data_IF_701870537699
#
_entry.id   IF_701870537699
#
_cell.length_a   1.000
_cell.length_b   1.000
_cell.length_c   1.000
_cell.angle_alpha   90.00
_cell.angle_beta   90.00
_cell.angle_gamma   90.00
#
_symmetry.space_group_name_H-M   'P 1'
#
loop_
_entity.id
_entity.type
_entity.pdbx_description
1 polymer ?
#
# COMPACT_ATOMS: atom_id res chain seq x y z
N UNK A 1 17.89 -16.71 -2.88
CA UNK A 1 17.73 -16.57 -1.43
C UNK A 1 16.39 -16.53 -0.82
N UNK A 2 15.59 -17.50 -0.09
CA UNK A 2 14.51 -17.08 0.26
C UNK A 2 14.03 -15.89 1.19
N UNK A 3 13.48 -14.62 1.62
CA UNK A 3 13.22 -14.08 1.74
C UNK A 3 12.27 -14.18 3.59
N UNK A 4 11.29 -15.31 2.81
CA UNK A 4 10.65 -15.55 4.04
C UNK A 4 11.01 -16.37 4.84
N UNK A 5 10.99 -16.57 5.91
CA UNK A 5 11.20 -17.92 6.41
C UNK A 5 10.51 -19.10 6.41
N UNK A 6 10.43 -20.34 6.53
CA UNK A 6 10.20 -21.51 6.36
C UNK A 6 8.79 -21.13 7.50
N UNK A 7 8.92 -21.10 8.45
CA UNK A 7 7.57 -20.69 9.26
C UNK A 7 6.51 -19.53 9.46
N UNK A 8 7.53 -18.50 8.81
CA UNK A 8 6.45 -17.37 8.22
C UNK A 8 5.80 -17.59 7.17
N UNK A 9 6.50 -18.15 6.27
CA UNK A 9 5.92 -18.54 4.80
C UNK A 9 4.73 -19.52 5.44
N UNK A 10 4.60 -20.61 6.60
CA UNK A 10 3.19 -21.22 7.20
C UNK A 10 2.38 -20.77 7.84
N UNK A 11 2.95 -19.80 8.57
CA UNK A 11 1.84 -18.76 9.32
C UNK A 11 0.63 -17.80 7.86
N UNK A 12 1.68 -17.41 6.75
CA UNK A 12 1.22 -16.82 5.85
C UNK A 12 -0.50 -17.42 4.93
N UNK A 13 0.33 -18.88 4.76
CA UNK A 13 -0.51 -19.52 4.07
C UNK A 13 -1.86 -19.85 5.17
N UNK A 14 -1.62 -20.11 6.06
CA UNK A 14 -3.08 -20.43 6.98
C UNK A 14 -3.70 -19.15 7.07
N UNK A 15 -3.31 -17.87 6.84
CA UNK A 15 -3.70 -16.48 6.75
C UNK A 15 -4.73 -16.34 5.61
N UNK A 16 -4.03 -16.53 4.36
CA UNK A 16 -4.60 -15.95 3.03
C UNK A 16 -5.89 -17.37 2.67
N UNK A 17 -5.69 -18.47 3.97
CA UNK A 17 -7.07 -19.39 3.64
C UNK A 17 -8.26 -18.48 3.85
N UNK A 18 -8.20 -17.57 4.37
CA UNK A 18 -9.68 -16.76 5.04
C UNK A 18 -9.68 -15.64 3.27
N UNK A 19 -8.65 -15.56 2.07
CA UNK A 19 -9.33 -14.67 1.41
C UNK A 19 -10.31 -15.16 0.40
N UNK A 20 -11.46 -14.53 0.36
CA UNK A 20 -12.42 -15.02 -0.55
C UNK A 20 -12.56 -14.89 -2.27
N UNK A 21 -11.60 -13.68 -2.67
CA UNK A 21 -11.85 -13.30 -3.56
C UNK A 21 -9.75 -13.13 -4.34
N UNK A 22 -9.92 -13.30 -5.51
CA UNK A 22 -8.32 -13.55 -5.76
C UNK A 22 -7.70 -11.84 -5.49
N UNK A 23 -6.42 -11.70 -5.33
CA UNK A 23 -5.82 -10.84 -5.22
C UNK A 23 -4.38 -10.71 -5.96
N UNK A 24 -4.57 -9.55 -6.77
CA UNK A 24 -3.01 -9.35 -7.54
C UNK A 24 -2.36 -8.19 -7.18
N UNK A 25 -0.87 -8.51 -6.91
CA UNK A 25 0.02 -7.57 -6.33
C UNK A 25 0.56 -7.12 -8.07
N UNK A 26 0.61 -5.98 -8.10
CA UNK A 26 0.81 -5.21 -9.61
C UNK A 26 2.70 -4.65 -9.31
N UNK A 27 3.19 -5.04 -9.69
CA UNK A 27 4.84 -4.39 -9.28
C UNK A 27 5.27 -3.72 -10.54
N UNK A 28 6.10 -2.94 -10.30
CA UNK A 28 6.89 -1.82 -11.39
C UNK A 28 8.02 -1.59 -10.56
N UNK A 29 8.96 -2.11 -11.46
CA UNK A 29 10.66 -2.58 -10.87
C UNK A 29 11.07 -1.74 -12.36
N UNK A 30 12.89 -1.55 -12.17
CA UNK A 30 13.82 -1.77 -13.42
C UNK A 30 14.97 -2.40 -13.01
N UNK A 31 15.87 -2.53 -13.71
CA UNK A 31 16.97 -3.48 -13.23
C UNK A 31 18.15 -2.55 -13.12
N UNK A 32 18.46 -1.13 -13.33
CA UNK A 32 19.13 -0.28 -13.16
C UNK A 32 18.67 1.23 -12.25
N UNK A 33 19.55 1.39 -11.53
CA UNK A 33 19.27 2.89 -10.75
C UNK A 33 18.35 2.77 -9.69
N UNK A 34 17.77 1.38 -9.24
CA UNK A 34 16.77 1.33 -7.96
C UNK A 34 17.39 0.15 -7.28
N UNK A 35 17.25 1.33 -5.74
CA UNK A 35 18.46 0.10 -5.22
C UNK A 35 17.46 -1.10 -4.31
N UNK A 36 16.30 -0.97 -4.23
CA UNK A 36 15.22 -2.19 -3.76
C UNK A 36 14.35 -2.96 -4.79
N UNK A 37 14.68 -2.85 -5.65
CA UNK A 37 13.58 -2.97 -7.06
C UNK A 37 13.57 -4.72 -7.20
N UNK A 38 14.94 -5.32 -6.96
CA UNK A 38 15.18 -6.65 -6.77
C UNK A 38 14.40 -7.33 -5.55
N UNK A 39 14.70 -6.88 -4.58
CA UNK A 39 14.38 -7.61 -3.16
C UNK A 39 12.70 -7.24 -2.93
N UNK A 40 12.46 -6.01 -3.62
CA UNK A 40 10.52 -5.86 -3.65
C UNK A 40 9.75 -7.03 -4.24
N UNK A 41 11.04 -7.04 -5.76
CA UNK A 41 10.38 -8.26 -6.35
C UNK A 41 10.66 -9.88 -5.65
N UNK A 42 11.31 -10.26 -5.45
CA UNK A 42 11.72 -11.28 -4.48
C UNK A 42 10.57 -11.74 -3.52
N UNK A 43 10.05 -10.01 -2.75
CA UNK A 43 9.02 -10.37 -1.63
C UNK A 43 7.57 -10.99 -2.41
N UNK A 44 7.29 -9.76 -3.51
CA UNK A 44 5.76 -9.91 -4.51
C UNK A 44 6.04 -11.28 -4.70
N UNK A 45 6.80 -11.60 -5.36
CA UNK A 45 6.89 -13.22 -6.19
C UNK A 45 6.93 -14.47 -5.01
N UNK A 46 7.63 -13.99 -3.79
CA UNK A 46 7.37 -14.94 -2.41
C UNK A 46 6.19 -15.10 -1.76
N UNK A 47 5.51 -14.10 -1.81
CA UNK A 47 3.58 -13.54 -0.89
C UNK A 47 2.95 -14.51 -1.54
N UNK A 48 2.60 -14.10 -3.64
CA UNK A 48 1.97 -14.02 -3.76
C UNK A 48 1.90 -15.76 -4.92
N UNK A 49 3.14 -16.77 -4.13
CA UNK A 49 3.27 -18.25 -4.14
C UNK A 49 2.45 -18.86 -3.06
N UNK A 50 2.33 -18.11 -1.96
CA UNK A 50 1.67 -18.64 -0.93
C UNK A 50 0.21 -19.23 -0.98
N UNK A 51 -0.65 -18.96 -1.98
CA UNK A 51 -1.80 -19.18 -2.33
C UNK A 51 -2.48 -18.74 -3.75
N UNK A 52 -3.20 -19.50 -4.11
CA UNK A 52 -3.90 -19.74 -5.68
C UNK A 52 -4.72 -18.84 -5.73
N UNK A 53 -4.94 -17.99 -4.72
CA UNK A 53 -5.45 -16.44 -4.79
C UNK A 53 -4.64 -15.14 -5.17
N UNK A 54 -3.89 -15.79 -4.81
CA UNK A 54 -2.47 -14.28 -5.08
C UNK A 54 -1.93 -14.66 -6.32
N UNK A 55 -1.70 -13.72 -7.11
CA UNK A 55 -0.95 -13.47 -8.53
C UNK A 55 0.37 -12.48 -8.15
N UNK A 56 1.71 -12.27 -9.05
CA UNK A 56 2.06 -11.17 -9.53
C UNK A 56 2.03 -10.67 -11.02
N UNK A 57 1.96 -9.61 -10.60
CA UNK A 57 2.31 -8.98 -12.40
C UNK A 57 3.58 -7.90 -12.11
N UNK A 58 4.54 -8.21 -13.09
CA UNK A 58 5.80 -7.59 -12.99
C UNK A 58 5.80 -6.50 -13.77
N UNK A 59 6.06 -5.17 -14.35
CA UNK A 59 6.34 -4.31 -14.95
C UNK A 59 7.78 -3.84 -15.14
N UNK A 60 8.38 -3.20 -16.35
CA UNK A 60 9.28 -2.38 -16.15
C UNK A 60 8.80 -1.15 -16.06
N UNK A 61 9.19 -0.43 -14.82
CA UNK A 61 8.82 1.30 -14.98
C UNK A 61 8.76 2.17 -16.24
N UNK A 62 10.15 1.80 -16.99
CA UNK A 62 10.43 2.52 -18.02
C UNK A 62 9.69 2.01 -19.87
N UNK A 63 9.89 0.83 -19.65
CA UNK A 63 9.43 -0.33 -20.83
C UNK A 63 7.81 -0.38 -20.72
N UNK A 64 7.25 -0.60 -19.56
CA UNK A 64 5.84 -0.24 -20.06
C UNK A 64 5.17 0.47 -18.78
N UNK A 65 5.53 1.98 -19.66
CA UNK A 65 4.93 3.33 -18.74
C UNK A 65 3.99 3.62 -19.35
N UNK A 66 2.85 3.22 -19.98
CA UNK A 66 1.70 3.32 -20.38
C UNK A 66 0.74 2.37 -19.32
N UNK A 67 1.46 1.26 -18.49
CA UNK A 67 0.70 0.47 -17.58
C UNK A 67 0.81 1.18 -16.15
N UNK A 68 2.09 1.85 -15.97
CA UNK A 68 2.52 3.08 -14.99
C UNK A 68 1.61 3.97 -14.76
N UNK A 69 1.56 4.37 -15.68
CA UNK A 69 0.47 5.84 -15.99
C UNK A 69 -0.90 5.24 -15.79
N UNK A 70 -2.04 3.90 -15.63
CA UNK A 70 -2.83 3.43 -15.55
C UNK A 70 -3.27 3.34 -14.29
N UNK A 71 -1.98 2.81 -13.46
CA UNK A 71 -1.70 2.48 -11.96
C UNK A 71 -1.72 4.07 -11.20
N UNK A 72 -1.10 4.75 -11.78
CA UNK A 72 -0.81 6.31 -11.21
C UNK A 72 0.79 6.43 -10.64
N UNK A 73 1.44 5.46 -10.95
CA UNK A 73 2.98 5.08 -10.66
C UNK A 73 4.07 6.19 -11.30
N UNK A 74 4.62 6.80 -10.62
CA UNK A 74 5.58 8.10 -10.90
C UNK A 74 6.87 7.53 -9.91
N UNK A 75 7.16 6.83 -9.38
CA UNK A 75 8.49 6.36 -8.86
C UNK A 75 8.45 4.88 -7.82
N UNK A 76 9.67 4.42 -8.22
CA UNK A 76 9.91 2.39 -8.35
C UNK A 76 10.75 2.93 -6.81
N UNK A 77 10.89 1.44 -6.48
CA UNK A 77 9.76 -0.03 -6.52
C UNK A 77 8.37 0.68 -5.93
N UNK A 78 7.56 0.19 -7.15
CA UNK A 78 6.06 0.57 -6.16
C UNK A 78 5.18 -1.20 -6.63
N UNK A 79 4.48 -1.22 -5.89
CA UNK A 79 3.30 -1.83 -5.24
C UNK A 79 1.66 -1.45 -5.74
N UNK A 80 1.09 -2.10 -6.66
CA UNK A 80 -0.17 -1.73 -6.50
C UNK A 80 -1.18 -3.03 -5.74
N UNK A 81 -2.04 -3.05 -5.24
CA UNK A 81 -2.84 -3.97 -4.26
C UNK A 81 -4.38 -3.96 -4.75
N UNK A 82 -4.72 -4.95 -6.18
CA UNK A 82 -5.72 -5.07 -6.71
C UNK A 82 -6.71 -5.88 -6.34
N UNK A 83 -8.13 -5.76 -6.33
CA UNK A 83 -8.71 -6.98 -6.24
C UNK A 83 -8.90 -7.78 -7.61
N UNK A 84 -8.72 -9.09 -8.30
CA UNK A 84 -8.42 -9.25 -9.28
C UNK A 84 -10.12 -10.41 -9.64
N UNK A 85 -10.60 -10.71 -10.65
CA UNK A 85 -11.64 -11.69 -11.01
C UNK A 85 -12.12 -11.27 -12.29
N UNK A 86 -13.16 -11.39 -12.37
CA UNK A 86 -14.28 -11.30 -13.51
C UNK A 86 -14.19 -9.54 -13.44
N UNK A 87 -14.27 -8.66 -13.27
CA UNK A 87 -13.79 -7.60 -13.23
C UNK A 87 -12.73 -6.70 -12.19
N UNK A 88 -11.93 -6.61 -12.45
CA UNK A 88 -10.98 -6.56 -11.26
C UNK A 88 -11.05 -4.86 -10.72
N UNK A 89 -10.89 -4.71 -9.98
CA UNK A 89 -11.06 -3.39 -8.55
C UNK A 89 -9.54 -3.26 -7.95
N UNK A 90 -9.48 -1.82 -8.83
CA UNK A 90 -8.10 -0.86 -8.01
C UNK A 90 -8.77 0.02 -7.47
N UNK A 91 -8.11 -0.10 -5.81
CA UNK A 91 -9.34 0.49 -4.74
C UNK A 91 -7.83 2.10 -4.74
N UNK A 92 -7.02 1.86 -5.05
CA UNK A 92 -6.17 3.24 -5.10
C UNK A 92 -4.89 2.81 -4.09
N UNK A 93 -4.70 1.52 -3.52
CA UNK A 93 -4.34 1.25 -2.56
C UNK A 93 -2.55 1.06 -2.95
N UNK A 94 -1.73 1.76 -3.10
CA UNK A 94 -0.34 2.00 -3.67
C UNK A 94 1.00 2.00 -2.12
N UNK A 95 1.95 1.09 -2.37
CA UNK A 95 3.56 0.90 -1.62
C UNK A 95 4.53 1.40 -2.71
N UNK A 96 5.30 2.28 -1.98
CA UNK A 96 6.22 2.85 -2.95
C UNK A 96 7.68 2.91 -1.73
N UNK A 97 8.53 2.23 -2.34
CA UNK A 97 10.17 1.53 -1.79
C UNK A 97 9.15 -0.41 -1.12
N UNK A 98 10.39 -0.87 -0.79
CA UNK A 98 9.81 -2.08 0.11
C UNK A 98 9.07 -1.70 1.13
N UNK A 99 7.87 -2.92 1.36
CA UNK A 99 7.37 -3.44 2.63
C UNK A 99 8.13 -4.12 3.39
N UNK A 100 9.30 -3.73 4.15
CA UNK A 100 10.04 -4.41 4.98
C UNK A 100 9.65 -3.87 6.49
N UNK A 101 10.26 -5.20 7.22
CA UNK A 101 10.45 -4.43 8.54
C UNK A 101 9.02 -4.86 9.37
N UNK A 102 8.31 -3.78 9.58
CA UNK A 102 7.20 -3.66 10.48
C UNK A 102 6.12 -3.27 9.38
N UNK A 103 6.39 -2.75 8.13
CA UNK A 103 5.14 -2.66 7.00
C UNK A 103 4.98 -3.72 6.31
N UNK A 104 6.10 -4.69 6.28
CA UNK A 104 5.85 -6.43 6.37
C UNK A 104 4.23 -6.42 6.48
N UNK A 105 3.76 -6.39 7.93
CA UNK A 105 2.14 -6.50 8.19
C UNK A 105 1.65 -5.64 7.65
N UNK A 106 1.42 -4.83 6.87
CA UNK A 106 0.63 -3.90 6.47
C UNK A 106 0.43 -4.53 5.22
N UNK A 107 1.48 -4.80 4.52
CA UNK A 107 1.29 -5.64 3.21
C UNK A 107 0.41 -6.51 3.53
N UNK A 108 0.72 -7.75 4.52
CA UNK A 108 -0.31 -8.65 4.53
C UNK A 108 -1.64 -8.49 5.26
N UNK A 109 -1.44 -7.62 5.85
CA UNK A 109 -2.66 -6.63 6.59
C UNK A 109 -4.48 -6.31 4.94
N UNK A 110 -3.62 -5.93 4.13
CA UNK A 110 -4.32 -5.27 3.05
C UNK A 110 -4.17 -6.16 1.64
N UNK A 111 -3.51 -6.82 1.83
CA UNK A 111 -3.79 -8.62 0.50
C UNK A 111 -5.55 -8.99 1.25
N UNK A 112 -4.93 -9.14 2.99
CA UNK A 112 -6.20 -9.97 3.57
C UNK A 112 -7.56 -9.13 3.22
N UNK A 113 -7.67 -7.68 3.38
CA UNK A 113 -8.41 -6.69 3.32
C UNK A 113 -9.11 -6.26 2.36
N UNK A 114 -8.49 -6.89 1.01
CA UNK A 114 -8.77 -6.41 -0.43
C UNK A 114 -9.28 -7.86 -0.63
N UNK A 115 -9.15 -9.10 -0.45
CA UNK A 115 -9.28 -10.00 -0.71
C UNK A 115 -10.42 -10.67 -0.11
N UNK A 116 -10.50 -9.82 1.34
CA UNK A 116 -11.88 -9.71 1.92
C UNK A 116 -13.21 -9.13 1.48
N UNK A 117 -12.72 -8.14 0.90
CA UNK A 117 -13.50 -7.26 -0.01
C UNK A 117 -14.12 -6.44 1.09
N UNK A 118 -13.81 -6.23 2.42
CA UNK A 118 -13.87 -5.34 3.55
C UNK A 118 -12.76 -4.61 3.70
N UNK A 119 -12.50 -3.36 4.07
CA UNK A 119 -12.49 -2.18 4.82
C UNK A 119 -12.08 -2.11 6.40
N UNK A 120 -13.52 -2.88 6.74
CA UNK A 120 -13.58 -3.14 8.66
C UNK A 120 -13.88 -1.73 9.21
N UNK A 121 -13.84 -0.51 8.35
CA UNK A 121 -14.48 0.17 8.88
C UNK A 121 -15.86 0.66 9.60
N UNK A 122 -15.97 1.70 10.16
CA UNK A 122 -17.70 1.63 10.61
C UNK A 122 -18.44 2.27 8.98
N UNK A 123 -19.94 2.06 10.14
CA UNK A 123 -21.00 2.39 8.45
C UNK A 123 -20.93 3.59 8.63
N UNK A 124 -20.57 4.32 9.40
CA UNK A 124 -20.23 6.13 9.76
C UNK A 124 -19.33 6.86 8.70
N UNK A 125 -18.23 5.63 8.78
CA UNK A 125 -17.06 6.05 7.83
C UNK A 125 -16.88 5.99 6.83
N UNK A 126 -17.38 4.70 6.27
CA UNK A 126 -18.01 5.03 5.36
C UNK A 126 -19.10 5.44 4.11
N UNK A 127 -19.97 5.74 4.98
CA UNK A 127 -20.58 6.67 4.37
C UNK A 127 -20.51 8.12 4.38
N UNK A 128 -19.24 8.57 5.08
CA UNK A 128 -18.45 9.78 5.33
C UNK A 128 -17.77 9.50 3.57
N UNK A 129 -16.98 8.31 3.56
CA UNK A 129 -16.23 8.31 2.51
C UNK A 129 -16.76 8.47 1.50
N UNK A 130 -17.68 7.90 1.22
CA UNK A 130 -18.61 7.86 0.00
C UNK A 130 -19.39 9.03 -0.27
N UNK A 131 -19.38 10.12 0.84
CA UNK A 131 -20.08 11.23 0.78
C UNK A 131 -19.11 12.08 -0.10
N UNK A 132 -17.83 11.61 -0.23
CA UNK A 132 -16.70 12.95 -0.62
C UNK A 132 -17.07 13.32 -1.89
N UNK A 133 -16.44 14.45 -2.77
CA UNK A 133 -17.03 15.12 -3.57
C UNK A 133 -15.67 15.38 -4.73
N UNK A 134 -15.13 15.57 -3.59
CA UNK A 134 -13.16 15.51 -4.00
C UNK A 134 -12.04 14.44 -4.03
N UNK A 135 -11.22 14.62 -4.93
CA UNK A 135 -10.03 13.76 -4.93
C UNK A 135 -9.47 14.08 -3.50
N UNK A 136 -8.75 12.67 -2.92
CA UNK A 136 -8.22 12.66 -1.29
C UNK A 136 -7.12 12.22 -1.53
N UNK A 137 -5.65 12.77 -1.79
CA UNK A 137 -4.03 11.60 -1.41
C UNK A 137 -3.70 11.87 -0.43
N UNK A 138 -3.60 10.34 0.25
CA UNK A 138 -3.08 10.45 1.48
C UNK A 138 -1.14 9.59 0.91
N UNK A 139 -0.68 10.49 1.49
CA UNK A 139 0.77 9.86 1.21
C UNK A 139 1.59 9.91 2.82
N UNK A 140 1.29 8.32 3.50
CA UNK A 140 1.84 7.68 4.69
C UNK A 140 3.72 7.46 4.71
N UNK A 141 4.30 8.47 4.87
CA UNK A 141 5.67 8.07 5.15
C UNK A 141 5.86 7.10 5.81
N UNK A 142 7.03 6.63 6.02
CA UNK A 142 7.28 5.23 7.51
C UNK A 142 8.70 5.47 7.20
N UNK A 143 9.35 4.36 7.73
CA UNK A 143 10.58 3.65 7.82
C UNK A 143 10.16 2.23 8.46
N UNK A 144 11.13 1.25 8.00
CA UNK A 144 11.18 -0.16 7.94
C UNK A 144 11.21 -0.77 9.53
N UNK A 145 11.74 0.86 10.35
CA UNK A 145 12.12 0.24 12.24
C UNK A 145 11.10 1.10 12.67
N UNK A 146 9.73 1.41 11.95
CA UNK A 146 8.67 2.53 12.78
C UNK A 146 7.64 1.30 13.47
N UNK A 147 7.31 0.74 14.84
CA UNK A 147 6.41 0.17 15.30
C UNK A 147 5.06 0.83 15.28
N UNK A 148 4.65 2.59 15.09
CA UNK A 148 3.68 2.68 14.77
C UNK A 148 3.53 2.75 13.33
N UNK A 149 4.03 3.00 12.06
CA UNK A 149 3.92 3.48 10.96
C UNK A 149 2.76 2.53 10.58
N UNK A 150 2.54 0.92 10.19
CA UNK A 150 1.74 0.42 10.20
C UNK A 150 0.34 0.47 10.30
N UNK A 151 -0.14 1.08 11.70
CA UNK A 151 -1.48 1.51 11.80
C UNK A 151 -1.75 2.47 10.97
N UNK A 152 -0.95 4.00 10.76
CA UNK A 152 -1.36 4.88 10.12
C UNK A 152 -1.86 4.80 8.65
N UNK A 153 -0.72 3.63 7.81
CA UNK A 153 -0.64 2.81 6.41
C UNK A 153 -2.30 2.18 6.43
N UNK A 154 -2.34 1.65 7.25
CA UNK A 154 -3.50 0.56 6.91
C UNK A 154 -4.75 1.73 6.87
N UNK A 155 -4.85 2.08 8.20
CA UNK A 155 -5.91 3.36 8.23
C UNK A 155 -5.72 4.02 6.84
N UNK A 156 -4.96 4.74 6.04
CA UNK A 156 -5.37 5.50 5.21
C UNK A 156 -5.68 4.33 3.45
N UNK A 157 -5.54 3.28 3.98
CA UNK A 157 -5.57 2.19 2.70
C UNK A 157 -7.03 1.66 3.40
N UNK A 158 -7.08 1.33 4.22
CA UNK A 158 -9.05 0.93 4.54
C UNK A 158 -10.02 2.70 3.96
N UNK A 159 -9.42 3.58 4.05
CA UNK A 159 -10.39 4.99 3.69
C UNK A 159 -10.37 4.91 2.37
N UNK A 160 -9.19 4.41 1.35
CA UNK A 160 -9.09 3.87 -0.03
C UNK A 160 -10.12 2.81 -0.77
N UNK A 161 -10.28 1.80 0.43
CA UNK A 161 -11.40 0.84 -0.41
C UNK A 161 -12.57 1.11 -0.39
N UNK A 162 -12.91 2.17 0.56
CA UNK A 162 -14.67 3.08 0.53
C UNK A 162 -14.93 3.88 -0.41
N UNK A 163 -14.00 4.59 -1.12
CA UNK A 163 -14.40 5.86 -2.31
C UNK A 163 -13.16 5.68 -3.11
N UNK A 164 -13.68 5.77 -4.47
CA UNK A 164 -12.84 6.07 -5.39
C UNK A 164 -12.18 7.33 -5.68
N UNK A 165 -12.60 7.92 -4.68
CA UNK A 165 -11.92 9.29 -5.00
C UNK A 165 -10.49 9.82 -3.72
N UNK A 166 -10.59 8.51 -2.97
CA UNK A 166 -9.58 8.30 -2.31
C UNK A 166 -8.47 7.71 -3.22
N UNK A 167 -7.00 7.84 -2.88
CA UNK A 167 -5.31 7.42 -3.32
C UNK A 167 -5.04 7.09 -1.87
N UNK A 168 -4.38 6.06 -1.35
CA UNK A 168 -3.45 6.23 -0.49
C UNK A 168 -2.27 5.19 -0.34
N UNK A 169 -1.15 5.78 -0.66
CA UNK A 169 0.44 5.82 -0.54
C UNK A 169 1.09 5.64 1.00
N UNK A 170 1.84 4.04 0.84
CA UNK A 170 2.55 3.87 1.51
C UNK A 170 4.03 4.52 1.10
N UNK A 171 4.77 5.37 1.31
CA UNK A 171 5.81 5.69 1.03
C UNK A 171 7.54 5.59 2.07
N UNK A 172 8.12 4.42 1.65
CA UNK A 172 9.44 4.72 2.36
C UNK A 172 10.03 5.14 2.45
N UNK A 173 9.91 6.33 3.33
CA UNK A 173 11.00 7.99 3.65
C UNK A 173 12.15 7.78 3.22
N UNK A 174 13.20 7.02 3.83
CA UNK A 174 14.39 6.82 3.04
C UNK A 174 14.70 6.12 2.23
N UNK A 175 14.17 5.64 1.09
CA UNK A 175 14.08 5.28 -0.53
C UNK A 175 13.70 6.25 -1.18
N UNK A 176 12.97 7.71 -0.67
CA UNK A 176 12.62 8.79 -1.39
C UNK A 176 12.86 10.05 -0.73
N UNK A 177 14.47 10.13 -0.54
CA UNK A 177 14.43 11.26 0.10
C UNK A 177 13.99 12.59 -0.27
N UNK A 178 14.22 12.76 -1.70
CA UNK A 178 13.72 14.24 -1.95
C UNK A 178 12.40 14.46 -1.91
N UNK A 179 11.46 13.73 -1.71
CA UNK A 179 9.49 13.46 -1.58
C UNK A 179 9.63 13.55 0.16
N UNK A 180 10.79 12.91 0.76
CA UNK A 180 10.61 13.52 2.52
C UNK A 180 11.03 14.70 2.40
N UNK A 181 12.05 15.23 2.30
CA UNK A 181 12.49 16.47 2.20
C UNK A 181 11.48 17.69 1.58
N UNK A 182 11.14 17.68 0.18
CA UNK A 182 9.97 18.13 -0.11
C UNK A 182 8.62 18.64 1.47
N UNK A 183 8.13 17.22 1.76
CA UNK A 183 7.30 17.20 2.83
C UNK A 183 7.64 18.07 3.91
N UNK A 184 9.24 17.70 3.96
CA UNK A 184 9.47 18.19 5.69
C UNK A 184 9.38 17.04 6.51
N UNK A 185 9.93 15.65 6.36
CA UNK A 185 9.75 14.45 7.12
C UNK A 185 10.89 14.44 7.84
N UNK A 186 10.68 14.76 9.27
CA UNK A 186 11.36 15.03 10.55
C UNK A 186 11.16 13.33 11.19
N UNK A 187 9.80 12.90 11.50
CA UNK A 187 9.57 11.91 12.43
C UNK A 187 8.39 10.71 11.51
N UNK A 188 8.38 9.77 11.59
CA UNK A 188 7.14 8.74 10.81
C UNK A 188 6.73 7.62 11.97
N UNK A 189 4.94 7.83 11.80
CA UNK A 189 4.63 8.26 10.60
C UNK A 189 3.89 9.28 10.33
N UNK A 190 4.28 10.14 8.85
CA UNK A 190 4.07 11.10 8.68
C UNK A 190 2.74 10.83 7.66
N UNK A 191 2.05 11.63 7.58
CA UNK A 191 0.65 11.41 7.13
C UNK A 191 0.50 13.16 6.19
N UNK A 192 0.70 12.74 4.54
CA UNK A 192 0.25 13.89 3.88
C UNK A 192 -0.97 14.23 3.03
N UNK A 193 -1.87 14.98 3.48
CA UNK A 193 -3.01 15.11 2.21
C UNK A 193 -3.09 16.29 1.68
N UNK A 194 -3.50 15.95 0.61
CA UNK A 194 -3.39 16.66 -0.87
C UNK A 194 -2.26 17.44 -1.17
N UNK A 195 -0.90 16.72 -0.66
CA UNK A 195 0.56 17.91 -0.62
C UNK A 195 0.44 19.45 0.50
N UNK A 196 -0.78 19.89 0.96
CA UNK A 196 -0.83 20.77 2.17
C UNK A 196 -1.03 20.85 3.41
N UNK A 197 -1.66 19.86 3.75
CA UNK A 197 -2.07 19.33 5.26
C UNK A 197 -1.46 18.21 6.02
N UNK A 198 -0.49 18.48 7.09
CA UNK A 198 0.36 17.28 7.54
C UNK A 198 -0.08 16.60 9.28
N UNK A 199 0.24 16.08 8.95
CA UNK A 199 -0.38 15.23 10.47
C UNK A 199 0.73 14.01 10.62
N UNK A 200 1.31 14.37 11.92
CA UNK A 200 2.56 13.41 12.84
C UNK A 200 2.02 12.35 13.34
N UNK A 201 2.47 11.28 13.88
CA UNK A 201 2.39 9.75 14.80
C UNK A 201 0.64 9.17 13.75
N UNK A 202 0.24 7.82 14.53
CA UNK A 202 -0.52 7.47 13.75
C UNK A 202 -1.87 8.20 14.65
N UNK A 203 -2.16 8.46 13.98
CA UNK A 203 -3.61 8.93 14.49
C UNK A 203 -5.08 8.36 14.55
N UNK A 204 -5.76 8.12 15.67
CA UNK A 204 -6.64 7.92 15.26
C UNK A 204 -7.80 8.55 14.57
N UNK A 205 -9.14 7.07 13.73
CA UNK A 205 -9.62 7.14 12.62
C UNK A 205 -10.26 9.28 12.63
N UNK A 206 -10.80 9.17 13.44
CA UNK A 206 -11.75 10.19 14.05
C UNK A 206 -10.92 11.70 13.39
N UNK A 207 -9.67 11.81 13.82
CA UNK A 207 -8.83 13.00 13.60
C UNK A 207 -8.45 12.66 12.59
N UNK A 208 -8.13 11.19 11.65
CA UNK A 208 -7.59 11.51 10.06
C UNK A 208 -8.65 12.21 9.18
N UNK A 209 -9.75 11.77 9.65
CA UNK A 209 -11.25 12.26 9.13
C UNK A 209 -11.74 13.83 9.16
N UNK A 210 -11.04 14.13 10.22
CA UNK A 210 -11.38 15.27 10.54
C UNK A 210 -10.23 16.58 9.97
N UNK A 211 -9.22 16.30 9.75
CA UNK A 211 -8.11 16.53 8.46
C UNK A 211 -8.25 16.76 7.30
N UNK A 212 -9.11 15.75 6.59
CA UNK A 212 -9.46 15.60 5.22
C UNK A 212 -10.22 16.44 4.93
N UNK A 213 -11.45 16.62 5.68
CA UNK A 213 -12.54 17.89 5.43
C UNK A 213 -11.84 19.30 5.17
#
# INVERSE_FOLDING_TARGET
>A
MTLLREEDSNALREEFRSLKNPVRLVMFTQEMECQYCRETRELVEEVSALSDLLSAEIYDFVADAEVAEVYGIDKIPAIAIVQDGEVPKDYGIRYFGIPSGYEFSSLITDITMVGSGDSGLTTETRKWAAGLESPVHLQVFVTPTCPYCPQAVILAHRLAMESDLIQADMVEASEFPTLSNKYHVYGVPRTVINEDVHMEGAAPEPMLLTKIQ
#
